data_IF_733501503243
#
_entry.id   IF_733501503243
#
_cell.length_a   1.000
_cell.length_b   1.000
_cell.length_c   1.000
_cell.angle_alpha   90.00
_cell.angle_beta   90.00
_cell.angle_gamma   90.00
#
_symmetry.space_group_name_H-M   'P 1'
#
loop_
_entity.id
_entity.type
_entity.pdbx_description
1 polymer ?
#
# COMPACT_ATOMS: atom_id res chain seq x y z
N UNK A 1 0.35 -3.88 9.81
CA UNK A 1 1.64 -4.17 9.45
C UNK A 1 2.31 -3.50 9.91
N UNK A 2 3.42 -3.15 10.42
CA UNK A 2 4.60 -1.79 10.85
C UNK A 2 6.19 -2.27 10.32
N UNK A 3 6.45 -3.13 9.00
CA UNK A 3 7.44 -2.89 8.51
C UNK A 3 8.76 -3.23 9.07
N UNK A 4 8.63 -3.45 10.47
CA UNK A 4 10.17 -3.50 11.70
C UNK A 4 11.20 -4.61 10.97
N UNK A 5 10.77 -5.33 10.07
CA UNK A 5 11.80 -6.04 8.72
C UNK A 5 11.53 -6.12 7.49
N UNK A 6 12.05 -6.91 7.03
CA UNK A 6 12.34 -7.21 5.50
C UNK A 6 11.46 -7.79 5.06
N UNK A 7 10.75 -8.61 5.96
CA UNK A 7 9.70 -9.85 5.62
C UNK A 7 8.19 -8.90 5.18
N UNK A 8 8.26 -8.16 5.25
CA UNK A 8 6.87 -7.01 3.77
C UNK A 8 7.24 -7.63 2.54
N UNK A 9 9.06 -7.99 2.10
CA UNK A 9 9.06 -8.18 0.61
C UNK A 9 7.95 -9.71 0.18
N UNK A 10 8.14 -10.42 0.87
CA UNK A 10 7.52 -11.73 0.97
C UNK A 10 6.45 -12.17 0.79
N UNK A 11 5.46 -11.11 1.75
CA UNK A 11 4.06 -11.13 1.91
C UNK A 11 3.69 -9.95 1.08
N UNK A 12 4.03 -9.00 0.45
CA UNK A 12 3.51 -7.65 -0.43
C UNK A 12 3.72 -7.96 -1.36
N UNK A 13 2.77 -8.46 -2.32
CA UNK A 13 3.20 -8.94 -3.67
C UNK A 13 2.32 -7.32 -4.44
N UNK A 14 3.84 -7.47 -5.25
CA UNK A 14 3.67 -6.22 -6.93
C UNK A 14 2.76 -6.60 -7.68
N UNK A 15 2.01 -5.85 -8.34
CA UNK A 15 1.04 -6.43 -9.31
C UNK A 15 1.92 -6.44 -10.55
N UNK A 16 1.88 -7.64 -11.55
CA UNK A 16 2.39 -7.57 -12.90
C UNK A 16 1.39 -7.67 -13.88
N UNK A 17 0.68 -6.78 -13.68
CA UNK A 17 -0.23 -6.21 -15.05
C UNK A 17 0.49 -5.62 -16.38
N UNK A 18 0.20 -6.54 -17.65
CA UNK A 18 0.97 -5.89 -18.37
C UNK A 18 0.80 -4.57 -18.84
N UNK A 19 -0.61 -4.22 -18.61
CA UNK A 19 -0.89 -2.49 -19.32
C UNK A 19 -0.33 -1.50 -18.50
N UNK A 20 1.01 -1.67 -17.62
CA UNK A 20 1.53 -0.48 -16.97
C UNK A 20 2.75 -1.01 -15.80
N UNK A 21 3.31 -0.59 -15.90
CA UNK A 21 5.20 -0.33 -15.68
C UNK A 21 4.80 0.52 -14.09
N UNK A 22 4.82 -0.53 -13.13
CA UNK A 22 4.47 -0.29 -11.60
C UNK A 22 5.41 0.01 -10.78
N UNK A 23 6.01 1.43 -10.28
CA UNK A 23 7.01 1.48 -9.51
C UNK A 23 7.27 1.10 -8.13
N UNK A 24 8.48 1.05 -7.99
CA UNK A 24 9.08 0.38 -6.53
C UNK A 24 8.48 1.03 -5.37
N UNK A 25 8.46 -0.05 -4.06
CA UNK A 25 8.43 0.50 -2.80
C UNK A 25 9.81 0.36 -2.57
N UNK A 26 10.51 1.21 -1.59
CA UNK A 26 11.51 0.96 -0.65
C UNK A 26 11.59 1.20 1.11
N UNK A 27 11.93 0.04 1.76
CA UNK A 27 11.61 -0.03 3.53
C UNK A 27 12.56 1.28 3.84
N UNK A 28 11.73 2.50 4.43
CA UNK A 28 12.58 3.25 4.65
C UNK A 28 11.88 4.55 5.66
N UNK A 29 12.67 5.20 6.86
CA UNK A 29 12.10 6.52 7.42
C UNK A 29 11.93 7.68 6.46
N UNK A 30 12.61 7.87 5.44
CA UNK A 30 12.67 9.12 4.85
C UNK A 30 14.14 10.01 5.53
N UNK A 31 14.23 11.13 4.60
CA UNK A 31 15.30 12.20 5.50
C UNK A 31 15.01 12.60 6.94
N UNK A 32 13.97 12.74 7.10
CA UNK A 32 13.71 12.60 9.04
C UNK A 32 12.31 11.58 9.35
N UNK A 33 13.11 11.34 10.55
CA UNK A 33 12.09 10.65 11.53
C UNK A 33 12.12 11.25 12.67
N UNK A 34 11.34 10.53 13.63
CA UNK A 34 11.04 10.35 15.21
C UNK A 34 11.90 9.64 16.19
N UNK A 35 12.03 8.07 14.71
CA UNK A 35 12.87 7.27 15.27
C UNK A 35 13.05 6.20 14.20
N UNK A 36 14.18 6.10 14.02
CA UNK A 36 14.79 5.23 12.71
C UNK A 36 13.70 4.35 12.59
N UNK A 37 13.82 2.89 13.34
CA UNK A 37 13.64 2.18 13.65
C UNK A 37 11.96 1.53 13.23
N UNK A 38 11.46 2.53 14.41
CA UNK A 38 9.65 2.64 14.22
C UNK A 38 9.08 3.61 13.35
N UNK A 39 10.07 4.15 12.70
CA UNK A 39 9.09 4.83 11.42
C UNK A 39 9.15 4.64 10.07
N UNK A 40 9.97 3.37 9.65
CA UNK A 40 10.24 2.50 8.57
C UNK A 40 8.97 2.18 7.92
N UNK A 41 8.92 2.66 6.95
CA UNK A 41 7.51 2.39 6.37
C UNK A 41 7.72 2.22 4.61
N UNK A 42 6.87 1.70 3.74
CA UNK A 42 6.92 1.85 2.39
C UNK A 42 6.88 3.21 1.64
N UNK A 43 7.82 3.78 1.08
CA UNK A 43 8.00 4.88 0.13
C UNK A 43 8.20 4.83 -1.25
N UNK A 44 7.33 5.32 -1.88
CA UNK A 44 7.63 5.08 -3.22
C UNK A 44 8.77 6.06 -3.85
N UNK A 45 9.28 5.16 -4.54
CA UNK A 45 11.09 5.30 -4.79
C UNK A 45 11.10 6.61 -6.57
N UNK A 46 9.83 6.44 -7.15
CA UNK A 46 10.03 7.10 -8.10
C UNK A 46 8.99 7.81 -8.66
N UNK A 47 9.63 9.22 -9.45
CA UNK A 47 8.72 10.04 -9.80
C UNK A 47 7.17 9.78 -11.22
N UNK A 48 6.26 10.05 -11.26
CA UNK A 48 5.05 10.33 -12.18
C UNK A 48 4.89 8.22 -12.66
N UNK A 49 4.93 7.37 -11.31
CA UNK A 49 4.43 5.96 -11.29
C UNK A 49 3.58 5.77 -11.00
N UNK A 50 2.98 4.91 -11.45
CA UNK A 50 1.80 4.09 -10.98
C UNK A 50 2.45 3.34 -9.79
N UNK A 51 1.87 2.73 -8.83
CA UNK A 51 2.10 1.98 -7.39
C UNK A 51 0.83 0.61 -7.27
N UNK A 52 1.51 -0.49 -7.54
CA UNK A 52 -0.04 -1.98 -7.27
C UNK A 52 0.86 -2.40 -6.26
N UNK A 53 0.65 -2.59 -5.07
CA UNK A 53 1.39 -3.19 -3.71
C UNK A 53 -0.01 -4.16 -3.39
N UNK A 54 -0.08 -5.14 -2.79
CA UNK A 54 -1.11 -5.51 -2.18
C UNK A 54 -0.79 -6.97 -1.20
N UNK A 55 -1.26 -6.89 0.20
CA UNK A 55 -1.15 -8.06 0.45
C UNK A 55 -2.46 -8.66 1.46
N UNK A 56 -2.50 -10.12 1.42
CA UNK A 56 -3.69 -10.87 1.57
C UNK A 56 -3.22 -11.07 3.11
N UNK A 57 -4.77 -11.18 3.82
CA UNK A 57 -4.87 -11.48 5.38
C UNK A 57 -5.94 -12.21 5.23
N UNK A 58 -6.51 -12.78 6.61
CA UNK A 58 -7.34 -13.72 7.05
C UNK A 58 -8.89 -13.16 6.57
N UNK A 59 -9.67 -13.64 5.38
CA UNK A 59 -10.88 -13.08 5.11
C UNK A 59 -12.12 -13.34 6.28
N UNK A 60 -12.46 -11.96 6.18
CA UNK A 60 -13.46 -11.98 7.24
C UNK A 60 -14.35 -10.56 6.68
N UNK A 61 -15.96 -10.78 7.55
CA UNK A 61 -17.20 -10.06 7.37
C UNK A 61 -17.50 -9.03 8.24
N UNK A 62 -18.30 -8.15 7.85
CA UNK A 62 -18.29 -6.79 8.62
C UNK A 62 -19.40 -7.03 9.12
N UNK A 63 -20.67 -7.82 9.09
CA UNK A 63 -21.95 -7.76 9.24
C UNK A 63 -22.29 -7.69 10.31
N UNK A 64 -22.52 -6.77 10.93
CA UNK A 64 -23.46 -7.08 12.59
C UNK A 64 -22.25 -6.59 13.37
N UNK A 65 -20.97 -6.04 12.54
CA UNK A 65 -20.05 -5.34 13.56
C UNK A 65 -19.49 -4.17 12.70
N UNK A 66 -18.59 -3.04 13.60
CA UNK A 66 -17.88 -2.10 13.35
C UNK A 66 -16.40 -2.69 12.14
N UNK A 67 -16.02 -2.00 11.38
CA UNK A 67 -14.89 -1.50 10.64
C UNK A 67 -14.00 -0.83 10.42
N UNK A 68 -12.72 -0.46 11.17
CA UNK A 68 -11.69 0.37 11.71
C UNK A 68 -10.61 -0.10 10.71
N UNK A 69 -10.62 0.82 9.79
CA UNK A 69 -8.94 0.57 8.66
C UNK A 69 -8.25 2.18 9.55
N UNK A 70 -7.00 1.82 9.54
CA UNK A 70 -6.04 2.86 10.12
C UNK A 70 -5.24 3.14 9.11
N UNK A 71 -4.32 3.67 8.75
CA UNK A 71 -2.91 3.65 8.49
C UNK A 71 -2.76 5.42 8.57
N UNK A 72 -1.07 5.36 7.91
CA UNK A 72 -0.26 6.88 8.22
C UNK A 72 0.17 6.73 6.93
N UNK A 73 0.69 8.46 6.58
CA UNK A 73 0.78 8.75 5.20
C UNK A 73 1.75 9.90 6.07
N UNK A 74 2.57 9.65 5.29
CA UNK A 74 3.70 11.13 4.90
C UNK A 74 4.11 11.08 3.83
N UNK A 75 3.47 12.75 3.09
CA UNK A 75 4.02 13.21 2.20
C UNK A 75 5.32 13.68 2.39
N UNK A 76 6.52 13.56 2.79
CA UNK A 76 7.86 14.03 2.47
C UNK A 76 8.30 15.31 1.95
N UNK A 77 8.15 14.24 0.38
CA UNK A 77 8.83 15.19 -0.70
C UNK A 77 7.89 16.46 -0.88
N UNK A 78 6.99 16.90 0.12
CA UNK A 78 6.13 17.94 -0.60
C UNK A 78 5.26 18.00 -1.71
N UNK A 79 4.70 16.49 -2.27
CA UNK A 79 3.78 15.99 -2.93
C UNK A 79 2.95 17.42 -3.85
N UNK A 80 2.97 17.66 -5.10
CA UNK A 80 2.21 18.34 -6.01
C UNK A 80 0.90 17.67 -6.28
N UNK A 81 0.99 16.59 -7.08
CA UNK A 81 -0.01 15.11 -7.57
C UNK A 81 0.23 14.17 -7.46
N UNK A 82 -0.44 13.42 -6.22
CA UNK A 82 -0.23 11.69 -5.88
C UNK A 82 -1.29 11.52 -5.15
N UNK A 83 -2.10 9.53 -4.92
CA UNK A 83 -2.34 9.44 -4.14
C UNK A 83 -1.79 8.95 -2.76
N UNK A 84 -2.26 9.14 -1.57
CA UNK A 84 -2.20 8.61 -0.67
C UNK A 84 -3.28 7.37 -0.06
N UNK A 85 -4.15 6.72 -0.61
CA UNK A 85 -5.34 5.79 -0.62
C UNK A 85 -4.42 4.54 0.31
N UNK A 86 -5.22 3.45 0.57
CA UNK A 86 -5.69 2.51 0.60
C UNK A 86 -6.87 1.85 0.20
N UNK A 87 -7.05 0.53 -0.95
CA UNK A 87 -7.97 -0.39 -1.43
C UNK A 87 -8.07 -1.36 -0.49
N UNK A 88 -9.45 -1.71 -0.16
CA UNK A 88 -9.85 -3.33 0.43
C UNK A 88 -10.60 -3.96 -0.74
N UNK A 89 -10.11 -5.07 -1.28
CA UNK A 89 -10.37 -6.14 -2.02
C UNK A 89 -11.45 -7.52 -1.48
N UNK A 90 -12.09 -8.10 -1.76
CA UNK A 90 -11.99 -9.09 -1.57
C UNK A 90 -11.46 -10.34 -1.94
N UNK A 91 -11.53 -11.31 -1.59
CA UNK A 91 -11.12 -12.68 -1.77
C UNK A 91 -10.75 -12.89 -3.01
N UNK A 92 -11.49 -12.74 -4.13
CA UNK A 92 -11.22 -12.70 -6.00
C UNK A 92 -10.19 -12.30 -6.06
N UNK A 93 -9.54 -10.90 -5.84
CA UNK A 93 -8.52 -9.97 -6.04
C UNK A 93 -7.25 -11.53 -6.45
N UNK A 94 -6.29 -11.19 -7.30
CA UNK A 94 -5.10 -12.09 -7.86
C UNK A 94 -4.49 -10.76 -7.67
N UNK A 95 -3.42 -10.92 -6.39
CA UNK A 95 -2.47 -9.47 -6.72
C UNK A 95 -2.15 -9.38 -7.93
N UNK A 96 -1.61 -10.11 -8.15
CA UNK A 96 -0.41 -10.06 -9.40
C UNK A 96 -1.04 -9.68 -10.74
N UNK A 97 -2.39 -9.00 -10.91
CA UNK A 97 -3.36 -8.57 -12.02
C UNK A 97 -3.98 -7.17 -11.66
N UNK A 98 -3.69 -7.01 -10.32
CA UNK A 98 -4.65 -5.23 -9.55
C UNK A 98 -3.60 -3.96 -10.39
N UNK A 99 -4.53 -3.66 -10.66
CA UNK A 99 -4.67 -2.74 -11.53
C UNK A 99 -5.61 -1.36 -11.01
N UNK A 100 -5.76 0.25 -11.83
CA UNK A 100 -7.04 1.31 -11.21
C UNK A 100 -7.89 0.28 -11.07
N UNK A 101 -8.27 -0.13 -12.10
CA UNK A 101 -9.81 -0.42 -12.67
C UNK A 101 -10.33 -1.49 -11.22
N UNK A 102 -9.96 -2.57 -10.92
CA UNK A 102 -9.75 -3.39 -10.33
C UNK A 102 -10.88 -3.18 -9.01
N UNK A 103 -12.00 -3.99 -9.10
CA UNK A 103 -13.29 -3.73 -8.26
C UNK A 103 -12.94 -4.28 -6.62
N UNK A 104 -13.22 -2.86 -6.06
CA UNK A 104 -12.95 -2.92 -4.41
C UNK A 104 -13.90 -2.90 -3.88
N UNK A 105 -14.27 -3.04 -2.37
CA UNK A 105 -15.09 -3.08 -1.13
C UNK A 105 -15.09 -1.40 -0.93
N UNK A 106 -13.92 -0.54 -0.36
CA UNK A 106 -13.84 0.32 0.01
C UNK A 106 -12.29 0.47 -0.20
N UNK A 107 -12.56 2.26 -0.76
CA UNK A 107 -11.20 3.06 -0.80
C UNK A 107 -11.22 4.62 0.17
N UNK A 108 -10.16 4.41 0.64
CA UNK A 108 -10.24 5.71 1.93
C UNK A 108 -8.64 5.79 1.86
N UNK A 109 -8.71 7.17 2.12
CA UNK A 109 -7.35 7.92 2.60
C UNK A 109 -7.43 9.25 1.45
N UNK A 110 -5.70 10.10 1.69
CA UNK A 110 -5.96 11.19 1.01
C UNK A 110 -5.52 11.20 -0.40
#
# INVERSE_FOLDING_TARGET
EKFSDDSWEKNWIYSKNPDKEFGKFVRTAGKFFNDEEEDKGLQTSEDARFYALSRKFKSFSTEGKDLVIQFTVKHEQNIDCGGGYVKVFDCSLKPEELHGETPYRLMFGP
#
